data_IF_527058188158
#
_entry.id   IF_527058188158
#
_cell.length_a   1.000
_cell.length_b   1.000
_cell.length_c   1.000
_cell.angle_alpha   90.00
_cell.angle_beta   90.00
_cell.angle_gamma   90.00
#
_symmetry.space_group_name_H-M   'P 1'
#
loop_
_entity.id
_entity.type
_entity.pdbx_description
1 polymer ?
#
# COMPACT_ATOMS: atom_id res chain seq x y z
N UNK A 1 2.46 16.86 15.19
CA UNK A 1 2.16 15.84 14.90
C UNK A 1 0.19 15.72 14.23
N UNK A 2 -0.45 15.27 13.01
CA UNK A 2 -1.45 15.92 12.68
C UNK A 2 -2.45 14.30 12.65
N UNK A 3 -3.22 14.02 12.98
CA UNK A 3 -4.01 12.94 12.62
C UNK A 3 -4.73 12.35 11.24
N UNK A 4 -4.38 13.02 10.52
CA UNK A 4 -5.22 12.54 8.97
C UNK A 4 -4.32 11.30 8.01
N UNK A 5 -4.64 10.44 7.69
CA UNK A 5 -5.02 8.98 7.21
C UNK A 5 -3.49 9.18 6.42
N UNK A 6 -3.00 8.13 6.71
CA UNK A 6 -1.04 8.04 6.79
C UNK A 6 -0.75 6.95 5.65
N UNK A 7 0.03 6.26 4.80
CA UNK A 7 0.45 5.35 4.16
C UNK A 7 2.10 5.72 4.50
N UNK A 8 2.73 4.57 5.01
CA UNK A 8 3.97 3.95 4.46
C UNK A 8 4.48 3.02 3.79
N UNK A 9 5.64 3.43 2.98
CA UNK A 9 5.94 2.50 1.99
C UNK A 9 7.08 2.53 2.44
N UNK A 10 8.17 1.00 2.44
CA UNK A 10 9.61 0.99 2.51
C UNK A 10 10.38 -0.70 1.85
N UNK A 11 11.28 -0.56 1.45
CA UNK A 11 11.86 -1.46 0.83
C UNK A 11 12.40 -2.74 1.66
N UNK A 12 11.82 -2.57 3.04
CA UNK A 12 11.92 -3.81 3.48
C UNK A 12 10.00 -4.28 4.39
N UNK A 13 9.90 -5.73 4.52
CA UNK A 13 8.81 -5.99 5.01
C UNK A 13 7.98 -5.14 5.57
N UNK A 14 6.97 -5.02 5.76
CA UNK A 14 5.95 -4.25 6.68
C UNK A 14 6.00 -4.04 8.06
N UNK A 15 6.75 -5.06 8.74
CA UNK A 15 6.95 -4.67 10.43
C UNK A 15 7.90 -3.59 10.13
N UNK A 16 8.38 -3.31 9.65
CA UNK A 16 9.75 -2.12 9.53
C UNK A 16 9.22 -1.07 9.75
N UNK A 17 8.23 -0.27 8.97
CA UNK A 17 7.14 0.60 9.17
C UNK A 17 6.60 0.49 10.44
N UNK A 18 5.92 -0.77 10.53
CA UNK A 18 4.49 -0.69 11.19
C UNK A 18 4.93 -1.43 12.99
N UNK A 19 5.93 -1.31 13.21
CA UNK A 19 6.95 -1.18 14.68
C UNK A 19 6.06 0.04 15.36
N UNK A 20 6.09 1.43 14.48
CA UNK A 20 5.96 2.35 15.31
C UNK A 20 4.15 3.03 15.10
N UNK A 21 3.35 1.79 14.72
CA UNK A 21 1.81 2.07 14.42
C UNK A 21 2.02 2.27 16.17
N UNK A 22 1.55 2.30 17.63
CA UNK A 22 1.13 3.00 19.25
C UNK A 22 1.54 4.63 18.68
N UNK A 23 2.99 5.04 18.05
CA UNK A 23 3.04 6.36 18.66
C UNK A 23 2.60 7.15 17.07
N UNK A 24 1.75 6.73 15.62
CA UNK A 24 1.64 7.29 15.21
C UNK A 24 -0.18 7.78 15.32
N UNK A 25 -0.61 9.30 15.77
CA UNK A 25 -1.73 10.19 16.11
C UNK A 25 -2.38 9.79 15.01
N UNK A 26 -2.49 9.17 14.03
CA UNK A 26 -3.62 8.90 13.07
C UNK A 26 -4.55 7.88 13.16
N UNK A 27 -5.74 7.87 13.10
CA UNK A 27 -6.55 6.93 13.64
C UNK A 27 -6.32 5.53 12.34
N UNK A 28 -5.81 5.70 10.91
CA UNK A 28 -5.43 4.63 9.62
C UNK A 28 -4.05 5.18 9.36
N UNK A 29 -3.44 4.13 9.88
CA UNK A 29 -2.03 3.96 9.35
C UNK A 29 -1.81 2.58 8.47
N UNK A 30 -1.92 3.04 7.08
CA UNK A 30 -1.31 1.44 6.11
C UNK A 30 -0.02 1.59 6.00
N UNK A 31 0.42 0.10 5.95
CA UNK A 31 1.87 0.15 5.54
C UNK A 31 2.05 -1.04 4.49
N UNK A 32 2.51 -0.86 3.28
CA UNK A 32 3.28 -1.34 2.59
C UNK A 32 4.73 -2.14 2.59
N UNK A 33 5.09 -2.76 2.39
CA UNK A 33 6.30 -3.63 2.59
C UNK A 33 6.27 -5.12 1.65
N UNK A 34 7.86 -4.96 1.45
CA UNK A 34 8.37 -6.04 0.93
C UNK A 34 8.40 -7.62 1.13
N UNK A 35 7.50 -7.69 2.23
CA UNK A 35 6.97 -9.11 2.72
C UNK A 35 7.20 -10.18 1.25
N UNK A 36 8.14 -11.52 1.60
CA UNK A 36 8.27 -12.13 0.56
C UNK A 36 10.24 -12.56 0.36
N UNK A 37 9.84 -13.38 -0.34
CA UNK A 37 11.30 -13.70 -1.15
C UNK A 37 11.09 -12.90 -2.19
N UNK A 38 12.84 -12.52 -2.34
CA UNK A 38 13.50 -12.06 -3.31
C UNK A 38 13.32 -12.80 -4.69
N UNK A 39 13.42 -12.19 -5.84
CA UNK A 39 13.39 -12.57 -6.98
C UNK A 39 14.10 -11.83 -8.08
N UNK A 40 14.34 -12.41 -9.31
CA UNK A 40 15.34 -11.44 -10.37
C UNK A 40 14.25 -10.72 -11.42
N UNK A 41 14.13 -9.36 -11.30
CA UNK A 41 13.75 -9.13 -12.08
C UNK A 41 14.28 -7.34 -12.42
N UNK A 42 13.62 -6.42 -13.11
CA UNK A 42 13.51 -4.96 -13.04
C UNK A 42 13.12 -4.04 -11.52
N UNK A 43 13.79 -3.17 -11.12
CA UNK A 43 13.36 -2.54 -10.11
C UNK A 43 11.72 -2.46 -10.57
N UNK A 44 11.42 -1.92 -11.30
CA UNK A 44 9.79 -1.14 -11.52
C UNK A 44 8.98 -2.39 -11.68
N UNK A 45 9.26 -3.95 -12.62
CA UNK A 45 8.61 -5.09 -12.20
C UNK A 45 8.68 -5.56 -10.31
N UNK A 46 9.40 -5.06 -10.03
CA UNK A 46 9.35 -5.61 -8.40
C UNK A 46 8.66 -5.05 -7.66
N UNK A 47 8.81 -3.67 -7.66
CA UNK A 47 8.56 -2.68 -6.87
C UNK A 47 7.07 -2.91 -6.88
N UNK A 48 6.56 -3.02 -8.30
CA UNK A 48 4.85 -3.55 -8.62
C UNK A 48 4.47 -4.89 -8.42
N UNK A 49 5.55 -5.73 -7.97
CA UNK A 49 4.98 -6.91 -7.40
C UNK A 49 5.04 -7.47 -6.08
N UNK A 50 6.21 -6.27 -5.19
CA UNK A 50 5.87 -6.56 -4.00
C UNK A 50 5.03 -5.12 -3.20
N UNK A 51 4.19 -4.59 -4.42
CA UNK A 51 3.07 -3.49 -3.83
C UNK A 51 3.69 -2.70 -2.91
N UNK A 52 4.69 -1.67 -3.54
CA UNK A 52 5.33 -0.92 -2.57
C UNK A 52 5.15 0.62 -3.75
N UNK A 53 5.24 0.34 -5.12
CA UNK A 53 4.84 1.40 -5.67
C UNK A 53 4.35 2.40 -5.84
N UNK A 54 4.39 3.89 -6.25
CA UNK A 54 3.85 5.30 -6.21
C UNK A 54 2.13 4.33 -6.30
N UNK A 55 1.72 3.37 -7.83
CA UNK A 55 0.20 3.45 -8.03
C UNK A 55 -0.19 2.13 -6.39
N UNK A 56 0.57 1.67 -5.65
CA UNK A 56 -0.26 1.19 -4.42
C UNK A 56 -0.22 1.96 -3.25
N UNK A 57 0.99 3.05 -3.16
CA UNK A 57 0.79 4.09 -2.35
C UNK A 57 -0.47 5.09 -2.44
N UNK A 58 -1.20 5.24 -4.08
CA UNK A 58 -2.11 5.81 -3.82
C UNK A 58 -3.26 5.33 -4.01
N UNK A 59 -3.58 3.68 -4.36
CA UNK A 59 -4.42 2.97 -4.18
C UNK A 59 -4.90 3.01 -1.77
N UNK A 60 -3.76 2.80 -1.45
CA UNK A 60 -3.84 2.62 -0.26
C UNK A 60 -4.26 4.29 0.44
N UNK A 61 -3.90 5.13 -0.24
CA UNK A 61 -4.63 6.58 0.26
C UNK A 61 -5.34 6.62 -0.15
N UNK A 62 -6.00 6.86 -1.40
CA UNK A 62 -7.18 6.62 -1.65
C UNK A 62 -8.55 5.36 -1.08
N UNK A 63 -8.07 4.99 -0.31
CA UNK A 63 -8.77 3.35 0.03
C UNK A 63 -8.84 3.84 1.73
N UNK A 64 -7.93 4.61 1.95
CA UNK A 64 -8.41 5.49 3.75
C UNK A 64 -9.46 6.16 3.30
N UNK A 65 -9.20 7.06 2.72
CA UNK A 65 -10.37 8.65 2.21
C UNK A 65 -11.40 8.16 1.77
N UNK A 66 -11.76 6.60 1.13
CA UNK A 66 -13.09 6.73 0.65
C UNK A 66 -13.94 5.25 2.14
N UNK A 67 -13.06 4.87 3.28
CA UNK A 67 -13.79 4.52 4.12
C UNK A 67 -14.28 5.37 5.14
N UNK A 68 -13.46 6.93 5.14
CA UNK A 68 -13.94 7.84 5.62
C UNK A 68 -15.07 8.53 5.01
N UNK A 69 -15.41 7.89 3.48
CA UNK A 69 -16.56 8.61 3.01
C UNK A 69 -16.31 10.06 2.57
N UNK A 70 -15.12 10.36 2.44
CA UNK A 70 -14.79 11.67 1.75
C UNK A 70 -14.82 11.54 0.40
N UNK A 71 -14.62 9.99 0.04
CA UNK A 71 -14.48 10.22 -1.31
C UNK A 71 -15.34 8.79 -1.82
N UNK A 72 -15.86 8.85 -3.73
CA UNK A 72 -17.01 7.24 -3.85
C UNK A 72 -15.63 6.44 -3.78
N UNK A 73 -15.98 4.85 -3.27
CA UNK A 73 -15.54 3.57 -3.52
C UNK A 73 -14.86 3.33 -5.01
N UNK A 74 -15.51 3.69 -5.93
CA UNK A 74 -15.41 3.87 -7.45
C UNK A 74 -14.34 4.51 -7.83
N UNK A 75 -13.79 5.52 -7.06
CA UNK A 75 -12.32 6.34 -7.41
C UNK A 75 -10.99 5.27 -6.92
N UNK A 76 -11.35 4.93 -5.75
CA UNK A 76 -10.33 3.67 -5.31
C UNK A 76 -10.46 2.52 -6.83
N UNK A 77 -11.61 2.00 -7.53
CA UNK A 77 -12.02 0.89 -7.87
C UNK A 77 -11.19 1.45 -9.44
N UNK A 78 -12.02 2.56 -9.65
CA UNK A 78 -11.15 2.86 -10.66
C UNK A 78 -9.31 3.41 -10.82
N UNK A 79 -9.12 3.42 -9.74
CA UNK A 79 -7.30 3.43 -8.92
C UNK A 79 -6.93 2.11 -9.77
N UNK A 80 -7.41 0.99 -9.10
CA UNK A 80 -6.63 0.05 -9.44
C UNK A 80 -6.88 -0.39 -11.10
N UNK A 81 -8.03 0.05 -11.52
CA UNK A 81 -7.93 -0.60 -13.08
C UNK A 81 -6.93 0.48 -14.17
N UNK A 82 -6.83 1.43 -13.29
CA UNK A 82 -5.87 2.22 -13.96
C UNK A 82 -4.86 2.33 -13.88
N UNK A 83 -4.13 1.80 -12.82
CA UNK A 83 -2.49 1.57 -12.39
C UNK A 83 -2.32 -0.10 -12.84
N UNK A 84 -3.06 -0.63 -13.66
CA UNK A 84 -2.98 -1.99 -13.77
C UNK A 84 -2.63 -2.72 -12.47
N UNK A 85 -3.12 -2.69 -11.10
CA UNK A 85 -3.28 -3.58 -10.58
C UNK A 85 -3.83 -4.88 -10.21
N UNK A 86 -3.31 -6.11 -10.43
CA UNK A 86 -4.06 -6.93 -10.02
C UNK A 86 -4.31 -7.48 -8.61
N UNK A 87 -5.71 -7.12 -7.83
CA UNK A 87 -6.24 -7.50 -6.92
C UNK A 87 -5.85 -8.71 -6.54
N UNK A 88 -6.48 -9.75 -7.08
CA UNK A 88 -6.66 -10.88 -7.12
C UNK A 88 -5.17 -12.05 -7.04
N UNK A 89 -3.83 -11.31 -7.37
CA UNK A 89 -2.94 -11.73 -7.40
C UNK A 89 -2.24 -12.66 -6.11
N UNK A 90 -1.62 -13.64 -5.78
CA UNK A 90 -1.24 -13.94 -5.07
C UNK A 90 -0.46 -13.10 -3.98
N UNK A 91 -0.35 -13.15 -2.35
CA UNK A 91 0.40 -11.99 -1.88
C UNK A 91 1.60 -12.37 -1.96
N UNK A 92 2.54 -11.36 -2.30
CA UNK A 92 4.06 -11.55 -2.09
C UNK A 92 4.74 -11.95 -1.22
N UNK A 93 3.87 -12.59 0.00
CA UNK A 93 4.74 -13.63 0.77
C UNK A 93 4.55 -14.93 0.54
N UNK A 94 3.65 -15.24 -0.15
CA UNK A 94 3.37 -16.16 -0.21
C UNK A 94 3.18 -16.75 -2.06
N UNK A 95 3.98 -15.94 -2.87
CA UNK A 95 4.37 -15.94 -4.39
C UNK A 95 5.65 -16.58 -4.53
#
# INVERSE_FOLDING_TARGET
MNDAPAVASTDYMKLFAEQVRTYVPADDYRVLGTDGFGRSDSRENLRHHFEVDASYVVVAALGELAKRGEIDKKVVADAITKFNIDADKVNPRLA
#
